data_IF_979305000235
#
_entry.id   IF_979305000235
#
_cell.length_a   1.000
_cell.length_b   1.000
_cell.length_c   1.000
_cell.angle_alpha   90.00
_cell.angle_beta   90.00
_cell.angle_gamma   90.00
#
_symmetry.space_group_name_H-M   'P 1'
#
loop_
_entity.id
_entity.type
_entity.pdbx_description
1 polymer ?
#
# COMPACT_ATOMS: atom_id res chain seq x y z
N UNK A 1 24.08 35.52 7.03
CA UNK A 1 23.29 35.02 5.94
C UNK A 1 23.22 33.51 6.67
N UNK A 2 23.95 32.80 6.94
CA UNK A 2 24.30 31.27 7.31
C UNK A 2 22.69 30.62 8.03
N UNK A 3 22.25 31.66 8.80
CA UNK A 3 21.16 31.02 9.81
C UNK A 3 19.58 31.03 8.59
N UNK A 4 19.45 31.95 8.08
CA UNK A 4 18.69 32.38 6.94
C UNK A 4 18.63 31.35 5.85
N UNK A 5 20.02 31.23 5.38
CA UNK A 5 19.91 29.65 4.27
C UNK A 5 19.62 27.95 4.92
N UNK A 6 19.49 27.92 6.33
CA UNK A 6 18.99 26.80 7.02
C UNK A 6 17.82 26.78 7.22
N UNK A 7 16.86 27.54 7.32
CA UNK A 7 15.63 27.82 7.12
C UNK A 7 14.47 27.18 6.14
N UNK A 8 15.52 28.05 4.99
CA UNK A 8 15.23 28.15 3.63
C UNK A 8 14.93 26.83 3.05
N UNK A 9 16.12 26.06 3.35
CA UNK A 9 16.41 24.95 2.81
C UNK A 9 15.44 23.60 3.86
N UNK A 10 14.97 24.31 5.12
CA UNK A 10 13.78 23.46 5.52
C UNK A 10 12.32 23.59 5.05
N UNK A 11 12.09 24.84 4.71
CA UNK A 11 11.17 24.73 4.00
C UNK A 11 10.76 24.57 2.82
N UNK A 12 11.42 24.57 1.88
CA UNK A 12 11.88 23.60 0.40
C UNK A 12 11.39 22.37 0.56
N UNK A 13 12.46 21.90 1.83
CA UNK A 13 12.47 20.54 1.85
C UNK A 13 10.81 19.77 1.87
N UNK A 14 10.29 20.56 3.29
CA UNK A 14 8.83 20.69 3.55
C UNK A 14 7.88 20.61 2.08
N UNK A 15 7.73 21.52 1.82
CA UNK A 15 6.98 21.88 0.46
C UNK A 15 7.13 20.67 -0.65
N UNK A 16 8.61 20.39 -1.08
CA UNK A 16 9.18 19.29 -1.93
C UNK A 16 8.37 17.86 -1.08
N UNK A 17 7.90 17.47 0.11
CA UNK A 17 7.69 16.18 0.60
C UNK A 17 5.86 16.55 0.71
N UNK A 18 5.38 17.64 1.06
CA UNK A 18 3.89 17.72 0.27
C UNK A 18 3.78 17.70 -0.85
N UNK A 19 4.46 18.39 -1.83
CA UNK A 19 4.68 18.03 -3.89
C UNK A 19 4.39 16.22 -3.92
N UNK A 20 5.83 15.84 -3.08
CA UNK A 20 5.90 14.28 -3.69
C UNK A 20 4.90 13.23 -3.39
N UNK A 21 4.14 13.95 -1.92
CA UNK A 21 2.97 12.91 -1.50
C UNK A 21 1.82 13.18 -2.11
N UNK A 22 1.26 14.47 -2.49
CA UNK A 22 0.25 15.03 -3.67
C UNK A 22 0.34 14.24 -5.08
N UNK A 23 1.31 14.03 -5.63
CA UNK A 23 2.09 13.50 -6.66
C UNK A 23 1.58 11.58 -6.15
N UNK A 24 2.29 11.23 -4.91
CA UNK A 24 1.83 9.79 -4.71
C UNK A 24 0.71 9.76 -4.84
N UNK A 25 -0.07 10.31 -4.30
CA UNK A 25 -1.92 10.35 -4.52
C UNK A 25 -2.27 10.03 -5.75
N UNK A 26 -1.94 11.25 -6.35
CA UNK A 26 -2.35 11.45 -7.73
C UNK A 26 -2.19 10.19 -8.56
N UNK A 27 -1.04 9.66 -8.83
CA UNK A 27 -0.49 8.25 -9.24
C UNK A 27 -1.19 7.07 -8.66
N UNK A 28 -1.24 7.03 -7.56
CA UNK A 28 -2.42 6.19 -7.01
C UNK A 28 -3.64 6.14 -7.24
N UNK A 29 -4.49 7.56 -7.45
CA UNK A 29 -6.01 7.52 -8.08
C UNK A 29 -5.78 7.18 -9.61
N UNK A 30 -4.84 8.04 -10.10
CA UNK A 30 -4.52 7.14 -11.65
C UNK A 30 -4.32 5.63 -12.10
N UNK A 31 -3.26 5.38 -11.12
CA UNK A 31 -3.67 3.20 -10.93
C UNK A 31 -4.31 3.12 -10.48
N UNK A 32 -5.72 3.38 -9.71
CA UNK A 32 -7.42 3.02 -9.39
C UNK A 32 -7.93 3.13 -11.23
N UNK A 33 -8.19 4.31 -11.65
CA UNK A 33 -8.37 4.42 -12.92
C UNK A 33 -8.03 3.76 -13.77
N UNK A 34 -7.26 3.45 -13.98
CA UNK A 34 -6.75 2.42 -15.41
C UNK A 34 -6.47 1.17 -14.72
N UNK A 35 -6.26 0.73 -13.74
CA UNK A 35 -5.75 -0.42 -13.54
C UNK A 35 -7.40 -1.56 -12.37
N UNK A 36 -8.61 -0.85 -12.79
CA UNK A 36 -9.71 -0.90 -11.74
C UNK A 36 -10.09 -2.59 -11.74
N UNK A 37 -9.86 -3.02 -12.72
CA UNK A 37 -9.78 -4.79 -13.19
C UNK A 37 -8.89 -5.57 -12.25
N UNK A 38 -7.52 -4.61 -12.12
CA UNK A 38 -6.45 -5.89 -11.13
C UNK A 38 -7.32 -5.36 -9.64
N UNK A 39 -7.06 -3.76 -9.50
CA UNK A 39 -7.92 -3.29 -7.81
C UNK A 39 -9.07 -4.54 -7.90
N UNK A 40 -9.76 -4.60 -8.26
CA UNK A 40 -11.41 -5.42 -7.87
C UNK A 40 -11.24 -6.96 -7.79
N UNK A 41 -10.19 -7.81 -8.59
CA UNK A 41 -9.77 -8.88 -7.97
C UNK A 41 -8.90 -9.15 -7.01
N UNK A 42 -8.08 -8.36 -6.65
CA UNK A 42 -7.22 -8.16 -5.35
C UNK A 42 -7.78 -7.84 -4.29
N UNK A 43 -9.16 -6.82 -4.33
CA UNK A 43 -10.33 -6.64 -3.54
C UNK A 43 -10.97 -7.62 -2.98
N UNK A 44 -11.67 -8.50 -3.53
CA UNK A 44 -11.97 -9.90 -3.36
C UNK A 44 -11.13 -10.99 -3.03
N UNK A 45 -9.76 -10.66 -3.48
CA UNK A 45 -8.72 -12.07 -2.43
C UNK A 45 -8.45 -11.52 -1.00
N UNK A 46 -8.34 -10.30 -1.14
CA UNK A 46 -8.59 -9.72 0.53
C UNK A 46 -9.57 -9.88 1.57
N UNK A 47 -10.41 -9.55 0.64
CA UNK A 47 -11.55 -10.00 1.31
C UNK A 47 -12.22 -11.20 2.02
N UNK A 48 -11.90 -12.17 0.75
CA UNK A 48 -11.99 -14.04 0.88
C UNK A 48 -10.87 -14.26 1.84
N UNK A 49 -10.25 -14.19 2.11
CA UNK A 49 -8.74 -15.01 3.01
C UNK A 49 -7.31 -13.69 3.13
N UNK A 50 -8.10 -12.69 4.04
CA UNK A 50 -6.86 -11.49 4.17
C UNK A 50 -5.39 -12.67 4.97
N UNK A 51 -5.46 -13.21 5.80
CA UNK A 51 -4.22 -14.12 6.13
C UNK A 51 -3.51 -14.56 5.20
N UNK A 52 -3.98 -15.24 4.21
CA UNK A 52 -3.06 -15.49 2.72
C UNK A 52 -2.73 -14.30 2.00
N UNK A 53 -3.35 -13.77 1.82
CA UNK A 53 -2.75 -12.76 0.94
C UNK A 53 -1.43 -11.68 1.87
N UNK A 54 -1.58 -11.50 3.63
CA UNK A 54 -0.42 -10.87 4.11
C UNK A 54 0.59 -12.05 3.86
N UNK A 55 0.46 -13.37 3.95
CA UNK A 55 1.73 -14.43 4.32
C UNK A 55 2.51 -14.67 2.67
N UNK A 56 1.36 -14.45 1.72
CA UNK A 56 2.02 -13.63 0.09
C UNK A 56 2.63 -12.70 -0.08
N UNK A 57 2.60 -11.63 0.68
CA UNK A 57 3.40 -10.28 0.55
C UNK A 57 4.48 -10.75 1.38
N UNK A 58 4.67 -11.43 2.27
CA UNK A 58 5.85 -11.42 3.34
C UNK A 58 6.92 -12.33 3.27
N UNK A 59 6.13 -13.67 1.95
CA UNK A 59 6.97 -14.60 1.63
C UNK A 59 7.45 -13.86 0.23
N UNK A 60 6.30 -13.20 -0.42
CA UNK A 60 7.07 -12.37 -1.85
C UNK A 60 8.46 -11.74 -1.59
N UNK A 61 8.27 -10.86 -0.68
CA UNK A 61 9.06 -9.53 -0.38
C UNK A 61 10.57 -10.67 0.19
N UNK A 62 10.47 -12.01 1.03
CA UNK A 62 11.59 -12.33 0.77
C UNK A 62 12.59 -13.12 0.02
N UNK A 63 11.09 -13.42 -1.16
CA UNK A 63 12.03 -14.23 -2.52
C UNK A 63 12.24 -13.43 -3.18
N UNK A 64 11.55 -12.21 -3.66
CA UNK A 64 11.99 -11.03 -4.15
C UNK A 64 13.44 -10.20 -3.35
N UNK A 65 13.86 -10.28 -2.66
CA UNK A 65 14.86 -10.08 -2.05
C UNK A 65 16.17 -10.86 -2.35
N UNK A 66 15.83 -12.16 -2.46
CA UNK A 66 16.86 -13.30 -2.16
C UNK A 66 16.83 -13.31 -4.12
N UNK A 67 16.17 -12.83 -4.86
CA UNK A 67 16.29 -13.07 -6.17
C UNK A 67 17.25 -12.07 -6.80
N UNK A 68 16.56 -10.72 -6.13
CA UNK A 68 17.43 -9.82 -6.48
C UNK A 68 19.00 -9.76 -6.39
N UNK A 69 20.05 -10.39 -5.14
CA UNK A 69 20.90 -10.72 -4.87
C UNK A 69 21.17 -11.78 -5.74
N UNK A 70 20.81 -12.76 -6.37
CA UNK A 70 21.12 -13.66 -6.79
C UNK A 70 21.14 -13.01 -8.42
N UNK A 71 20.29 -11.81 -8.86
CA UNK A 71 20.38 -11.23 -9.61
C UNK A 71 22.03 -10.38 -9.91
N UNK A 72 22.33 -9.52 -8.93
CA UNK A 72 23.41 -8.83 -8.52
C UNK A 72 24.43 -9.53 -9.07
N UNK A 73 25.08 -10.63 -8.37
CA UNK A 73 26.06 -11.36 -8.50
C UNK A 73 25.90 -11.98 -9.90
N UNK A 74 25.07 -12.11 -10.30
CA UNK A 74 25.29 -13.08 -11.84
C UNK A 74 25.42 -11.87 -13.18
N UNK A 75 26.61 -12.22 -13.85
CA UNK A 75 26.75 -11.46 -15.06
C UNK A 75 25.83 -10.92 -15.75
N UNK A 76 24.97 -12.41 -16.29
CA UNK A 76 23.89 -12.06 -16.77
C UNK A 76 22.43 -10.94 -15.99
N UNK A 77 22.92 -11.15 -14.87
CA UNK A 77 21.94 -10.86 -13.70
C UNK A 77 21.87 -9.52 -14.11
N UNK A 78 23.13 -8.50 -14.26
CA UNK A 78 22.98 -7.08 -14.21
C UNK A 78 22.48 -6.69 -15.67
N UNK A 79 22.25 -7.23 -16.84
CA UNK A 79 21.43 -6.87 -17.81
C UNK A 79 19.91 -6.68 -17.63
N UNK A 80 19.95 -7.82 -16.91
CA UNK A 80 18.17 -8.30 -16.40
C UNK A 80 17.95 -7.16 -15.24
N UNK A 81 18.40 -6.54 -14.24
CA UNK A 81 18.13 -5.19 -13.36
C UNK A 81 17.39 -4.41 -13.86
N UNK A 82 17.51 -3.27 -14.75
CA UNK A 82 16.60 -2.71 -14.79
C UNK A 82 15.06 -2.86 -15.15
N UNK A 83 15.03 -4.38 -15.81
CA UNK A 83 13.80 -4.72 -15.98
C UNK A 83 13.13 -5.20 -14.77
N UNK A 84 14.05 -5.97 -13.67
CA UNK A 84 13.31 -6.27 -11.91
C UNK A 84 13.12 -5.33 -11.41
N UNK A 85 13.82 -4.12 -11.31
CA UNK A 85 13.50 -2.54 -10.97
C UNK A 85 12.21 -2.10 -11.63
N UNK A 86 12.26 -2.17 -12.85
CA UNK A 86 10.92 -1.41 -13.55
C UNK A 86 9.52 -2.84 -13.23
N UNK A 87 9.71 -3.77 -12.64
CA UNK A 87 8.61 -4.69 -12.41
C UNK A 87 8.11 -4.81 -11.01
N UNK A 88 9.43 -4.52 -10.17
CA UNK A 88 9.31 -3.92 -8.91
C UNK A 88 8.31 -2.27 -8.74
N UNK A 89 8.49 -1.61 -9.32
CA UNK A 89 7.70 -0.30 -9.42
C UNK A 89 6.25 -0.28 -9.93
N UNK A 90 6.24 -1.41 -10.60
CA UNK A 90 4.95 -1.91 -11.22
C UNK A 90 4.07 -2.08 -9.84
N UNK A 91 4.87 -3.03 -9.46
CA UNK A 91 3.89 -3.80 -8.17
C UNK A 91 3.65 -2.77 -7.32
N UNK A 92 4.48 -2.08 -7.07
CA UNK A 92 4.64 -1.04 -6.17
C UNK A 92 3.43 0.26 -6.45
N UNK A 93 3.21 0.23 -7.66
CA UNK A 93 2.56 1.34 -8.49
C UNK A 93 1.05 0.71 -7.81
N UNK A 94 0.68 -0.71 -7.54
CA UNK A 94 -0.65 -1.14 -7.56
C UNK A 94 -0.56 -1.46 -6.49
N UNK A 95 0.42 -1.60 -5.84
CA UNK A 95 0.21 -2.27 -3.96
C UNK A 95 0.00 -1.33 -3.51
N UNK A 96 -0.01 0.43 -3.72
CA UNK A 96 -0.09 1.43 -2.62
C UNK A 96 -1.76 1.74 -2.86
N UNK A 97 -2.40 2.09 -3.62
CA UNK A 97 -3.93 1.93 -3.71
C UNK A 97 -4.36 0.85 -3.04
N UNK A 98 -4.17 -0.42 -3.18
CA UNK A 98 -4.46 -1.61 -3.07
C UNK A 98 -4.69 -1.29 -1.56
N UNK A 99 -3.17 -1.09 -1.12
CA UNK A 99 -3.77 -0.97 0.88
C UNK A 99 -4.42 0.29 1.10
N UNK A 100 -4.62 1.29 0.34
CA UNK A 100 -4.99 2.34 0.52
C UNK A 100 -6.49 1.98 0.82
N UNK A 101 -7.13 1.13 -0.15
CA UNK A 101 -8.40 0.80 -0.62
C UNK A 101 -8.86 -0.32 0.73
N UNK A 102 -7.86 -1.01 1.20
CA UNK A 102 -8.55 -1.71 2.32
C UNK A 102 -8.28 -1.19 3.60
N UNK A 103 -7.52 0.06 3.68
CA UNK A 103 -7.23 0.50 4.96
C UNK A 103 -8.59 1.32 5.34
N UNK A 104 -8.70 1.65 3.66
CA UNK A 104 -10.30 2.80 3.72
C UNK A 104 -10.99 2.12 4.31
N UNK A 105 -11.36 0.44 3.59
CA UNK A 105 -12.49 -0.38 4.29
C UNK A 105 -12.57 -0.71 5.30
N UNK A 106 -11.46 -1.05 6.24
CA UNK A 106 -11.07 -0.99 7.36
C UNK A 106 -11.82 0.37 8.48
N UNK A 107 -11.35 1.59 8.23
CA UNK A 107 -12.06 2.60 8.58
C UNK A 107 -13.07 2.64 8.46
N UNK A 108 -13.54 2.48 7.39
CA UNK A 108 -15.15 2.49 6.79
C UNK A 108 -15.88 1.60 8.08
N UNK A 109 -15.66 0.42 8.11
CA UNK A 109 -16.61 -0.73 9.11
C UNK A 109 -16.26 0.23 10.53
N UNK A 110 -14.70 0.35 10.78
CA UNK A 110 -14.56 1.04 12.30
C UNK A 110 -15.59 2.13 12.64
N UNK A 111 -15.91 2.70 11.70
CA UNK A 111 -16.52 4.21 12.11
C UNK A 111 -17.68 4.33 11.37
N UNK A 112 -18.78 3.04 11.07
CA UNK A 112 -19.77 3.12 10.17
C UNK A 112 -19.91 4.38 8.81
N UNK A 113 -18.78 4.61 8.15
CA UNK A 113 -19.16 5.23 7.16
C UNK A 113 -20.21 5.21 6.11
N UNK A 114 -20.69 5.92 5.44
CA UNK A 114 -21.94 5.97 3.98
C UNK A 114 -20.95 5.68 2.86
N UNK A 115 -19.64 5.77 2.89
CA UNK A 115 -18.91 6.06 1.38
C UNK A 115 -19.16 4.61 0.71
N UNK A 116 -19.58 4.08 -0.42
CA UNK A 116 -19.74 3.24 -0.86
C UNK A 116 -18.30 3.88 -2.48
N UNK A 117 -18.52 4.42 -2.83
CA UNK A 117 -17.19 5.16 -3.57
C UNK A 117 -15.97 4.61 -3.82
N UNK A 118 -15.12 3.56 -4.55
CA UNK A 118 -13.54 2.92 -4.31
C UNK A 118 -12.86 4.18 -4.36
N UNK A 119 -13.34 5.61 -5.19
CA UNK A 119 -12.18 6.75 -4.91
C UNK A 119 -12.54 7.39 -3.41
N UNK A 120 -13.36 7.37 -2.84
CA UNK A 120 -13.83 7.89 -1.35
C UNK A 120 -12.98 6.66 -0.62
N UNK A 121 -12.91 5.44 -0.35
CA UNK A 121 -12.23 4.46 0.03
C UNK A 121 -11.17 4.50 -0.26
N UNK A 122 -10.68 4.90 -1.43
CA UNK A 122 -9.02 4.97 -1.45
C UNK A 122 -8.47 6.47 -0.23
N UNK A 123 -8.87 7.32 -0.49
CA UNK A 123 -9.12 8.92 -0.17
C UNK A 123 -8.86 8.66 1.38
N UNK A 124 -9.77 7.89 1.96
CA UNK A 124 -10.03 7.91 3.48
C UNK A 124 -8.58 6.92 4.06
N UNK A 125 -8.38 5.79 3.07
CA UNK A 125 -7.38 4.90 3.48
C UNK A 125 -6.04 5.63 3.68
N UNK A 126 -5.59 6.24 2.13
CA UNK A 126 -4.79 7.01 1.64
C UNK A 126 -4.09 8.40 3.26
N UNK A 127 -5.49 8.72 3.42
CA UNK A 127 -5.59 9.79 4.45
C UNK A 127 -5.11 8.85 5.90
N UNK A 128 -6.19 8.46 6.15
CA UNK A 128 -5.46 6.93 7.19
C UNK A 128 -4.47 6.74 7.61
N UNK A 129 -3.81 6.21 6.82
CA UNK A 129 -2.42 5.75 6.58
C UNK A 129 -1.12 6.72 6.76
N UNK A 130 -1.72 7.50 5.84
CA UNK A 130 -0.47 8.67 6.22
C UNK A 130 -0.19 9.67 7.44
N UNK A 131 -1.45 9.70 7.71
CA UNK A 131 -2.31 10.10 9.17
C UNK A 131 -1.63 9.09 10.50
N UNK A 132 -1.60 8.16 10.29
CA UNK A 132 -0.94 6.94 11.66
C UNK A 132 0.75 7.19 11.22
N UNK A 133 0.89 7.08 10.39
CA UNK A 133 2.44 7.92 9.69
C UNK A 133 2.82 9.00 10.47
N UNK A 134 2.21 9.78 10.15
CA UNK A 134 2.71 11.07 10.77
C UNK A 134 2.21 11.71 12.22
N UNK A 135 1.17 10.66 13.15
CA UNK A 135 0.93 10.48 14.29
C UNK A 135 2.06 10.30 14.57
N UNK A 136 2.50 8.90 14.50
CA UNK A 136 3.30 8.21 14.83
C UNK A 136 5.27 8.76 15.00
N UNK A 137 5.35 9.53 13.82
CA UNK A 137 6.44 10.44 13.87
C UNK A 137 6.43 11.54 15.30
N UNK A 138 5.03 12.02 14.87
CA UNK A 138 4.95 13.23 15.99
C UNK A 138 5.35 12.49 17.20
N UNK A 139 4.27 11.43 17.79
CA UNK A 139 4.51 10.76 19.25
C UNK A 139 6.03 10.23 19.09
N UNK A 140 7.05 9.83 18.35
CA UNK A 140 8.50 9.89 18.84
C UNK A 140 9.19 11.00 19.15
N UNK A 141 8.40 12.25 18.32
CA UNK A 141 9.37 13.60 18.21
C UNK A 141 9.19 13.90 19.63
N UNK A 142 7.74 14.14 20.17
CA UNK A 142 7.50 14.81 21.64
C UNK A 142 7.52 13.66 22.87
N UNK A 143 7.39 12.31 22.32
CA UNK A 143 7.81 11.13 23.52
C UNK A 143 9.22 11.37 23.55
N UNK A 144 10.23 11.85 23.16
CA UNK A 144 11.58 11.58 23.48
C UNK A 144 12.06 11.84 24.76
N UNK A 145 10.83 12.44 25.93
CA UNK A 145 10.95 12.97 26.65
C UNK A 145 9.82 11.93 27.62
N UNK A 146 9.01 11.20 27.12
CA UNK A 146 7.67 10.28 27.46
C UNK A 146 8.03 9.02 27.83
N UNK A 147 9.71 8.07 27.40
CA UNK A 147 9.73 7.15 27.83
C UNK A 147 8.98 5.84 27.23
N UNK A 148 9.23 5.01 27.44
CA UNK A 148 8.73 3.44 26.91
C UNK A 148 7.65 3.79 25.98
N UNK A 149 6.11 3.92 26.51
CA UNK A 149 5.11 4.09 25.67
C UNK A 149 5.24 4.73 24.64
N UNK A 150 5.77 5.81 24.47
CA UNK A 150 6.06 6.70 22.78
C UNK A 150 6.44 5.61 21.92
N UNK A 151 7.47 4.83 22.58
CA UNK A 151 8.28 3.79 21.40
C UNK A 151 7.37 2.90 21.17
N UNK A 152 6.22 2.38 22.20
CA UNK A 152 4.80 1.49 21.28
C UNK A 152 4.07 2.16 20.68
N UNK A 153 3.71 3.18 20.91
CA UNK A 153 2.92 3.92 19.40
C UNK A 153 3.56 3.67 18.48
N UNK A 154 4.34 4.05 18.77
CA UNK A 154 5.41 4.34 17.28
C UNK A 154 5.63 3.04 16.50
N UNK A 155 6.02 2.04 17.00
CA UNK A 155 5.77 0.56 16.61
C UNK A 155 4.46 -0.21 16.04
N UNK A 156 3.32 0.18 16.36
CA UNK A 156 2.07 -0.07 16.54
C UNK A 156 2.18 0.55 14.90
N UNK A 157 2.03 1.89 15.31
CA UNK A 157 1.90 2.42 13.89
C UNK A 157 2.69 1.66 12.48
N UNK A 158 3.91 1.68 12.82
CA UNK A 158 5.00 1.07 11.86
C UNK A 158 3.95 0.13 11.24
N UNK A 159 4.24 -1.32 12.18
CA UNK A 159 3.53 -2.23 12.28
C UNK A 159 2.32 -2.04 11.15
N UNK A 160 0.93 -0.93 11.60
CA UNK A 160 0.01 -1.16 10.87
C UNK A 160 -0.04 -1.07 9.39
N UNK A 161 1.16 -0.09 9.33
CA UNK A 161 1.57 0.28 7.68
C UNK A 161 2.29 -0.74 7.35
N UNK A 162 3.30 -1.30 7.85
CA UNK A 162 3.68 -2.75 6.98
C UNK A 162 2.59 -3.76 7.03
N UNK A 163 1.49 -3.48 7.91
CA UNK A 163 0.74 -4.94 7.65
C UNK A 163 -0.28 -4.59 6.13
N UNK A 164 -0.49 -3.23 6.13
CA UNK A 164 -1.13 -2.62 5.09
C UNK A 164 -0.52 -2.84 3.94
N UNK A 165 0.76 -2.31 3.49
CA UNK A 165 1.64 -2.68 2.41
C UNK A 165 1.49 -4.37 2.24
N UNK A 166 1.65 -5.05 3.27
CA UNK A 166 1.81 -6.41 2.73
C UNK A 166 0.70 -7.20 2.31
N UNK A 167 -0.61 -6.87 2.51
CA UNK A 167 -1.43 -6.77 2.18
C UNK A 167 -1.82 -6.58 0.85
N UNK A 168 -1.44 -5.13 0.43
CA UNK A 168 -1.70 -4.24 -0.68
C UNK A 168 -1.06 -5.09 -1.93
N UNK A 169 0.42 -5.54 -1.40
CA UNK A 169 1.40 -5.98 -2.25
C UNK A 169 1.04 -7.72 -2.85
N UNK A 170 0.54 -8.38 -1.04
CA UNK A 170 0.57 -9.74 -1.47
C UNK A 170 -0.94 -10.00 -1.82
N UNK A 171 -1.36 -8.77 -2.21
CA UNK A 171 -3.00 -9.33 -3.26
C UNK A 171 -2.78 -9.01 -4.48
N UNK A 172 -1.85 -8.09 -4.54
CA UNK A 172 -1.88 -7.61 -6.67
C UNK A 172 -0.76 -8.91 -6.67
N UNK A 173 0.31 -9.23 -6.13
CA UNK A 173 1.23 -10.23 -6.56
C UNK A 173 0.33 -11.93 -6.54
N UNK A 174 -0.67 -12.41 -5.97
CA UNK A 174 -1.82 -13.31 -5.35
C UNK A 174 -2.27 -12.96 -6.91
N UNK A 175 -2.75 -11.77 -7.67
CA UNK A 175 -4.06 -11.77 -8.59
C UNK A 175 -2.95 -12.19 -9.74
N UNK A 176 -1.74 -11.55 -9.88
CA UNK A 176 -0.84 -11.97 -11.01
C UNK A 176 -0.81 -13.23 -11.01
N UNK A 177 -0.21 -14.22 -9.80
CA UNK A 177 0.63 -15.16 -9.75
C UNK A 177 -0.75 -16.69 -10.12
N UNK A 178 -1.75 -15.87 -9.36
CA UNK A 178 -3.17 -17.40 -9.38
C UNK A 178 -4.21 -16.46 -10.44
N UNK A 179 -3.99 -16.21 -11.37
CA UNK A 179 -4.78 -15.32 -12.09
C UNK A 179 -6.20 -15.99 -12.60
N UNK A 180 -6.04 -17.54 -12.38
CA UNK A 180 -7.49 -17.99 -12.60
C UNK A 180 -8.70 -18.17 -11.69
N UNK A 181 -7.56 -18.39 -10.15
CA UNK A 181 -8.75 -18.35 -9.02
C UNK A 181 -9.19 -16.65 -8.77
N UNK A 182 -8.32 -15.79 -9.42
CA UNK A 182 -8.99 -14.55 -9.07
C UNK A 182 -9.90 -14.67 -10.12
N UNK A 183 -9.81 -14.87 -11.30
CA UNK A 183 -10.81 -14.26 -12.25
C UNK A 183 -12.56 -15.73 -12.18
N UNK A 184 -12.18 -16.56 -11.19
CA UNK A 184 -13.19 -17.31 -10.72
C UNK A 184 -13.83 -16.67 -9.26
N UNK A 185 -13.53 -16.20 -8.95
CA UNK A 185 -13.73 -15.52 -7.94
C UNK A 185 -14.88 -14.13 -8.37
N UNK A 186 -14.29 -13.25 -9.67
CA UNK A 186 -14.48 -12.14 -10.13
C UNK A 186 -15.92 -12.32 -11.03
N UNK A 187 -15.83 -13.88 -11.38
CA UNK A 187 -17.12 -14.05 -12.35
C UNK A 187 -18.10 -14.67 -11.00
N UNK A 188 -17.67 -15.32 -9.81
CA UNK A 188 -19.13 -15.45 -9.26
C UNK A 188 -19.48 -14.64 -8.36
N UNK A 189 -18.65 -13.72 -8.27
CA UNK A 189 -19.23 -12.37 -7.48
C UNK A 189 -20.06 -11.07 -8.50
N UNK A 190 -19.92 -11.85 -9.83
CA UNK A 190 -20.79 -10.93 -10.74
C UNK A 190 -22.09 -11.82 -11.08
N UNK A 191 -21.99 -13.42 -11.00
CA UNK A 191 -23.49 -13.77 -10.51
C UNK A 191 -24.52 -13.92 -9.87
N UNK A 192 -23.78 -13.61 -8.64
CA UNK A 192 -24.40 -13.37 -7.46
C UNK A 192 -25.20 -12.05 -7.58
N UNK A 193 -24.57 -11.07 -8.14
CA UNK A 193 -25.69 -9.56 -8.34
C UNK A 193 -26.22 -9.75 -9.27
N UNK A 194 -26.65 -10.64 -10.18
CA UNK A 194 -27.41 -10.93 -11.25
C UNK A 194 -28.70 -11.74 -10.87
N UNK A 195 -28.34 -12.94 -9.95
CA UNK A 195 -29.93 -13.43 -9.62
C UNK A 195 -29.82 -12.66 -7.77
N UNK A 196 -30.99 -12.22 -7.71
CA UNK A 196 -30.82 -11.46 -6.67
C UNK A 196 -31.41 -12.99 -5.98
N UNK A 197 -31.92 -12.97 -4.76
CA UNK A 197 -32.32 -14.13 -4.00
C UNK A 197 -33.89 -13.93 -4.17
N UNK A 198 -34.15 -14.74 -4.98
CA UNK A 198 -35.59 -14.93 -4.83
C UNK A 198 -36.41 -15.42 -3.46
#
# INVERSE_FOLDING_TARGET
QLRKDRHYRHVISGIWRLISVALLYLVGLLALVVFKRWQRRSTLLVERNPWKMLLTGIIMKLAIAAAFVVLVITLVGIALVPFAVLFLFFIWMLAVPQASLWAGKLVKKLFRMKTNSNVGLYSIGFIGVYSAFILSALFLFLGRWAGIPSRIFYVLGVLMIFVAMAMGRGSIIYAMLFSREARALEANAKESVEKPKG
#
